data_IF_114115750662
#
_entry.id   IF_114115750662
#
_cell.length_a   1.000
_cell.length_b   1.000
_cell.length_c   1.000
_cell.angle_alpha   90.00
_cell.angle_beta   90.00
_cell.angle_gamma   90.00
#
_symmetry.space_group_name_H-M   'P 1'
#
loop_
_entity.id
_entity.type
_entity.pdbx_description
1 polymer ?
#
# COMPACT_ATOMS: atom_id res chain seq x y z
N UNK A 1 -16.61 -93.48 1.63
CA UNK A 1 -15.64 -92.76 1.62
C UNK A 1 -15.98 -91.27 1.50
N UNK A 2 -14.96 -90.22 1.62
CA UNK A 2 -14.86 -88.97 2.20
C UNK A 2 -15.95 -88.07 1.15
N UNK A 3 -17.00 -87.28 1.80
CA UNK A 3 -17.64 -86.03 1.14
C UNK A 3 -16.25 -84.98 1.10
N UNK A 4 -16.07 -84.90 -0.36
CA UNK A 4 -15.18 -83.86 -0.33
C UNK A 4 -15.72 -82.77 0.03
N UNK A 5 -14.99 -81.31 0.54
CA UNK A 5 -15.33 -80.06 0.87
C UNK A 5 -15.90 -79.36 -0.09
N UNK A 6 -17.37 -78.85 0.14
CA UNK A 6 -17.79 -77.66 -0.57
C UNK A 6 -16.84 -76.64 -1.02
N UNK A 7 -16.80 -76.93 -2.27
CA UNK A 7 -15.80 -76.37 -3.58
C UNK A 7 -16.45 -75.22 -3.75
N UNK A 8 -16.15 -74.13 -3.89
CA UNK A 8 -17.34 -73.19 -5.01
C UNK A 8 -16.88 -72.97 -6.00
N UNK A 9 -18.15 -73.02 -6.82
CA UNK A 9 -17.95 -73.14 -8.48
C UNK A 9 -16.89 -72.44 -9.34
N UNK A 10 -16.04 -72.58 -9.88
CA UNK A 10 -15.45 -71.43 -11.03
C UNK A 10 -16.24 -69.74 -11.07
N UNK A 11 -17.26 -70.11 -11.57
CA UNK A 11 -18.54 -68.83 -11.61
C UNK A 11 -18.46 -68.32 -10.68
N UNK A 12 -18.61 -68.77 -9.01
CA UNK A 12 -18.75 -68.35 -7.95
C UNK A 12 -17.97 -67.29 -7.56
N UNK A 13 -16.63 -68.12 -7.67
CA UNK A 13 -15.71 -67.50 -7.44
C UNK A 13 -14.84 -66.23 -8.19
N UNK A 14 -15.60 -66.52 -9.62
CA UNK A 14 -15.29 -65.51 -10.56
C UNK A 14 -16.54 -64.19 -9.79
N UNK A 15 -17.74 -64.40 -9.93
CA UNK A 15 -18.58 -63.34 -9.56
C UNK A 15 -18.26 -62.79 -8.10
N UNK A 16 -18.01 -63.30 -7.17
CA UNK A 16 -17.25 -62.57 -6.12
C UNK A 16 -16.20 -61.86 -6.16
N UNK A 17 -15.25 -62.01 -7.19
CA UNK A 17 -13.85 -61.30 -7.40
C UNK A 17 -14.11 -60.13 -8.40
N UNK A 18 -15.83 -60.25 -9.07
CA UNK A 18 -15.92 -58.94 -9.98
C UNK A 18 -16.82 -58.36 -9.03
N UNK A 19 -17.62 -58.37 -8.34
CA UNK A 19 -18.15 -57.79 -7.14
C UNK A 19 -17.50 -57.31 -6.51
N UNK A 20 -16.22 -57.96 -5.96
CA UNK A 20 -14.87 -56.85 -5.23
C UNK A 20 -14.47 -56.10 -5.79
N UNK A 21 -13.89 -56.33 -6.80
CA UNK A 21 -12.98 -55.37 -7.94
C UNK A 21 -14.02 -53.96 -8.27
N UNK A 22 -15.61 -53.93 -8.56
CA UNK A 22 -16.89 -53.01 -9.07
C UNK A 22 -17.11 -52.39 -7.64
N UNK A 23 -16.47 -52.92 -6.22
CA UNK A 23 -16.87 -52.27 -5.33
C UNK A 23 -15.37 -51.43 -4.36
N UNK A 24 -14.34 -52.08 -5.08
CA UNK A 24 -13.07 -51.27 -5.02
C UNK A 24 -12.74 -49.79 -6.07
N UNK A 25 -13.41 -50.40 -7.33
CA UNK A 25 -13.75 -49.26 -8.12
C UNK A 25 -14.69 -48.12 -7.90
N UNK A 26 -15.55 -48.05 -7.28
CA UNK A 26 -16.61 -47.53 -7.03
C UNK A 26 -16.66 -46.81 -5.71
N UNK A 27 -15.88 -47.42 -4.88
CA UNK A 27 -15.16 -46.43 -3.06
C UNK A 27 -14.16 -45.94 -4.37
N UNK A 28 -13.35 -45.35 -4.95
CA UNK A 28 -12.42 -45.14 -6.00
C UNK A 28 -13.34 -43.83 -7.20
N UNK A 29 -14.08 -44.20 -7.55
CA UNK A 29 -15.36 -42.92 -7.86
C UNK A 29 -15.40 -41.64 -6.80
N UNK A 30 -16.17 -42.69 -5.65
CA UNK A 30 -16.79 -41.68 -4.85
C UNK A 30 -15.88 -41.02 -3.82
N UNK A 31 -14.33 -41.45 -3.87
CA UNK A 31 -12.82 -40.14 -3.59
C UNK A 31 -12.69 -39.35 -4.47
N UNK A 32 -12.69 -40.08 -6.10
CA UNK A 32 -12.16 -38.75 -6.58
C UNK A 32 -13.38 -37.47 -6.32
N UNK A 33 -14.98 -37.76 -6.90
CA UNK A 33 -15.90 -37.19 -6.55
C UNK A 33 -16.22 -36.15 -5.19
N UNK A 34 -15.71 -36.51 -4.19
CA UNK A 34 -15.37 -35.91 -3.40
C UNK A 34 -13.79 -34.63 -3.34
N UNK A 35 -13.12 -35.16 -3.37
CA UNK A 35 -11.99 -34.32 -3.53
C UNK A 35 -12.03 -33.51 -4.97
N UNK A 36 -13.03 -33.73 -6.03
CA UNK A 36 -13.70 -32.92 -7.25
C UNK A 36 -14.28 -31.39 -6.37
N UNK A 37 -15.36 -32.10 -5.65
CA UNK A 37 -16.22 -31.15 -5.36
C UNK A 37 -15.48 -30.06 -3.73
N UNK A 38 -14.46 -31.02 -3.46
CA UNK A 38 -13.42 -30.38 -2.11
C UNK A 38 -12.87 -29.01 -3.54
N UNK A 39 -12.41 -29.29 -4.20
CA UNK A 39 -11.20 -28.53 -5.46
C UNK A 39 -12.40 -27.31 -5.93
N UNK A 40 -13.63 -27.80 -6.63
CA UNK A 40 -14.46 -26.93 -6.85
C UNK A 40 -15.00 -26.01 -5.81
N UNK A 41 -15.12 -26.54 -4.80
CA UNK A 41 -15.52 -25.47 -3.51
C UNK A 41 -14.59 -24.51 -3.07
N UNK A 42 -12.94 -25.14 -3.04
CA UNK A 42 -11.99 -24.06 -3.14
C UNK A 42 -11.63 -23.06 -4.16
N UNK A 43 -11.62 -23.52 -5.52
CA UNK A 43 -11.94 -22.64 -6.76
C UNK A 43 -13.19 -21.64 -6.40
N UNK A 44 -14.54 -22.01 -6.07
CA UNK A 44 -15.28 -20.99 -5.49
C UNK A 44 -15.17 -19.93 -4.30
N UNK A 45 -14.22 -20.22 -3.70
CA UNK A 45 -13.31 -19.47 -2.61
C UNK A 45 -12.58 -18.71 -3.14
N UNK A 46 -11.35 -19.41 -3.86
CA UNK A 46 -10.80 -18.59 -4.63
C UNK A 46 -11.40 -17.12 -5.62
N UNK A 47 -12.26 -17.93 -6.80
CA UNK A 47 -13.20 -16.73 -7.83
C UNK A 47 -13.56 -15.71 -6.68
N UNK A 48 -14.20 -15.86 -5.59
CA UNK A 48 -14.58 -15.22 -4.76
C UNK A 48 -13.91 -14.09 -4.15
N UNK A 49 -12.11 -14.59 -4.48
CA UNK A 49 -11.01 -13.32 -4.79
C UNK A 49 -10.97 -12.72 -5.73
N UNK A 50 -11.56 -11.61 -6.56
CA UNK A 50 -11.19 -11.50 -7.69
C UNK A 50 -9.78 -11.50 -7.81
N UNK A 51 -8.98 -11.79 -8.63
CA UNK A 51 -7.58 -11.61 -8.95
C UNK A 51 -7.26 -10.08 -9.25
N UNK A 52 -7.33 -9.25 -8.60
CA UNK A 52 -6.89 -7.56 -8.80
C UNK A 52 -5.14 -7.87 -9.37
N UNK A 53 -5.28 -7.33 -10.59
CA UNK A 53 -3.78 -6.00 -11.24
C UNK A 53 -4.59 -4.72 -10.58
N UNK A 54 -3.87 -4.92 -9.02
CA UNK A 54 -3.09 -3.66 -8.58
C UNK A 54 -2.30 -3.30 -9.48
N UNK A 55 -2.35 -2.64 -10.54
CA UNK A 55 -1.47 -2.11 -11.17
C UNK A 55 -1.05 -1.06 -10.26
N UNK A 56 0.26 -0.65 -9.72
CA UNK A 56 0.99 0.26 -8.99
C UNK A 56 0.41 1.63 -9.18
N UNK A 57 -0.51 2.15 -7.70
CA UNK A 57 -0.90 3.42 -7.93
C UNK A 57 0.47 4.45 -8.02
N UNK A 58 0.86 4.72 -9.60
CA UNK A 58 1.62 5.68 -9.63
C UNK A 58 0.51 6.99 -9.95
N UNK A 59 0.20 7.39 -8.47
CA UNK A 59 -0.60 8.17 -8.52
C UNK A 59 0.94 9.67 -8.03
N UNK A 60 1.08 9.67 -9.47
CA UNK A 60 2.11 11.45 -9.77
C UNK A 60 1.20 12.25 -8.96
N UNK A 61 1.27 12.87 -7.73
CA UNK A 61 0.90 13.80 -7.21
C UNK A 61 1.07 14.92 -7.72
N UNK A 62 0.33 15.41 -8.91
CA UNK A 62 0.37 16.55 -10.34
C UNK A 62 0.35 17.97 -9.02
N UNK A 63 1.49 18.07 -8.94
CA UNK A 63 1.14 19.35 -8.16
C UNK A 63 0.67 20.69 -8.76
N UNK A 64 -0.82 21.07 -7.66
CA UNK A 64 -1.19 22.01 -8.32
C UNK A 64 -0.96 23.18 -8.11
N UNK A 65 -0.65 23.44 -9.30
CA UNK A 65 -0.07 24.50 -10.33
C UNK A 65 -0.74 25.43 -9.94
N UNK A 66 -0.80 26.50 -8.58
CA UNK A 66 -1.25 27.77 -8.42
C UNK A 66 -0.74 28.49 -9.40
N UNK A 67 -1.27 28.75 -10.33
CA UNK A 67 -0.92 30.32 -11.38
C UNK A 67 -0.89 31.40 -10.39
N UNK A 68 -0.41 31.82 -10.09
CA UNK A 68 0.00 33.03 -9.64
C UNK A 68 -0.71 34.29 -10.59
N UNK A 69 -1.79 34.40 -9.97
CA UNK A 69 -2.36 35.48 -10.92
C UNK A 69 -1.80 37.02 -10.58
N UNK A 70 -0.35 37.40 -11.47
CA UNK A 70 0.26 38.20 -12.04
C UNK A 70 -0.57 39.99 -11.51
N UNK A 71 -0.13 40.25 -10.47
CA UNK A 71 -0.73 41.69 -9.99
C UNK A 71 0.47 42.55 -9.49
N UNK A 72 0.68 42.94 -10.63
CA UNK A 72 1.96 44.17 -10.17
C UNK A 72 2.58 44.74 -9.41
N UNK A 73 3.95 44.06 -9.21
CA UNK A 73 4.64 44.50 -8.07
C UNK A 73 5.27 45.83 -8.11
N UNK A 74 4.84 47.32 -7.71
CA UNK A 74 5.11 48.35 -7.05
C UNK A 74 6.45 48.49 -6.69
N UNK A 75 7.40 49.20 -7.90
CA UNK A 75 9.14 48.41 -7.55
C UNK A 75 9.22 50.67 -7.32
N UNK A 76 9.72 51.08 -6.53
CA UNK A 76 9.90 52.18 -5.90
C UNK A 76 11.23 52.14 -4.85
N UNK A 77 12.46 52.74 -5.27
CA UNK A 77 13.42 53.59 -4.70
C UNK A 77 14.46 53.08 -3.77
N UNK A 78 15.52 52.74 -3.80
CA UNK A 78 17.14 52.96 -3.92
C UNK A 78 17.16 53.48 -2.84
N UNK A 79 18.40 53.19 -1.95
CA UNK A 79 19.45 53.80 -1.57
C UNK A 79 20.76 53.57 -1.81
N UNK A 80 21.94 53.87 -2.67
CA UNK A 80 22.99 53.65 -2.62
C UNK A 80 23.92 53.44 -1.80
N UNK A 81 25.18 52.23 -1.54
CA UNK A 81 26.17 52.38 -0.79
C UNK A 81 26.76 51.38 -1.04
N UNK A 82 27.52 50.98 -1.76
CA UNK A 82 28.77 50.27 -1.96
C UNK A 82 29.90 51.07 -1.03
N UNK A 83 30.90 50.29 -0.35
CA UNK A 83 31.82 49.00 -1.09
C UNK A 83 32.39 48.41 0.04
N UNK A 84 32.82 46.91 0.10
CA UNK A 84 33.73 46.30 0.19
C UNK A 84 33.32 44.84 -0.02
N UNK A 85 34.06 43.95 -1.30
CA UNK A 85 35.51 43.81 -1.62
C UNK A 85 36.08 42.75 -0.35
N UNK A 86 36.41 41.44 -1.78
CA UNK A 86 37.50 40.46 -1.45
C UNK A 86 36.88 39.25 -0.69
N UNK A 87 37.31 37.96 -0.85
CA UNK A 87 37.95 36.49 -0.57
C UNK A 87 36.73 36.18 0.35
N UNK A 88 36.90 34.81 0.37
CA UNK A 88 37.93 33.64 -0.78
C UNK A 88 37.12 32.33 -1.03
N UNK A 89 37.63 31.53 -1.44
CA UNK A 89 36.94 30.12 -1.99
C UNK A 89 38.11 29.31 -1.77
N UNK A 90 38.03 28.50 -0.80
CA UNK A 90 39.35 27.72 -0.05
C UNK A 90 38.38 26.53 -0.06
N UNK A 91 38.70 25.26 -0.69
CA UNK A 91 39.24 24.26 -0.65
C UNK A 91 39.93 23.67 0.61
N UNK A 92 39.30 22.75 1.49
CA UNK A 92 40.29 21.96 2.47
C UNK A 92 39.42 21.15 2.59
N UNK A 93 39.89 19.90 1.80
CA UNK A 93 40.39 18.37 2.14
C UNK A 93 41.14 18.35 2.81
N UNK A 94 41.24 17.50 4.36
CA UNK A 94 42.35 16.94 5.00
C UNK A 94 41.59 16.00 5.93
N UNK A 95 41.84 14.66 5.64
CA UNK A 95 41.95 13.34 6.37
C UNK A 95 42.67 13.16 7.27
N UNK A 96 42.63 12.93 8.35
CA UNK A 96 44.05 11.78 9.55
C UNK A 96 42.77 11.48 9.99
N UNK A 97 43.63 9.77 10.45
CA UNK A 97 43.10 9.25 11.28
C UNK A 97 43.19 9.38 12.83
N UNK A 98 41.95 9.73 13.88
CA UNK A 98 42.14 9.87 14.83
C UNK A 98 41.59 8.35 15.81
N UNK A 99 42.38 7.92 16.33
CA UNK A 99 42.19 6.70 17.15
C UNK A 99 40.90 6.96 18.38
N UNK A 100 39.66 6.25 18.31
CA UNK A 100 38.74 6.67 19.10
C UNK A 100 38.93 6.59 20.81
N UNK A 101 38.53 7.00 21.82
CA UNK A 101 38.07 6.65 22.80
C UNK A 101 36.01 6.36 22.45
N UNK A 102 36.01 5.34 23.20
CA UNK A 102 34.73 5.15 23.10
C UNK A 102 33.54 6.09 23.90
N UNK A 103 32.57 6.14 22.71
CA UNK A 103 31.53 7.44 23.74
C UNK A 103 30.88 6.38 24.94
N UNK A 104 30.24 7.29 25.92
CA UNK A 104 29.19 7.10 26.67
C UNK A 104 28.06 6.60 25.95
N UNK A 105 27.64 5.69 26.05
CA UNK A 105 25.83 4.99 25.78
C UNK A 105 25.14 5.98 26.15
N UNK A 106 25.07 7.11 25.33
CA UNK A 106 23.60 7.87 25.13
C UNK A 106 23.83 8.51 23.98
N UNK A 107 23.57 7.93 22.59
CA UNK A 107 23.26 8.16 21.55
C UNK A 107 21.79 7.94 20.98
N UNK A 108 21.36 9.52 21.26
CA UNK A 108 19.85 9.91 21.38
C UNK A 108 20.04 9.82 20.00
N UNK A 109 18.79 8.49 19.81
CA UNK A 109 18.82 7.60 18.23
C UNK A 109 18.14 9.29 17.76
N UNK A 110 18.37 9.73 16.14
CA UNK A 110 17.69 10.45 15.08
C UNK A 110 16.50 10.23 15.33
N UNK A 111 15.66 11.15 16.17
CA UNK A 111 14.38 11.05 16.13
C UNK A 111 14.06 12.04 15.10
N UNK A 112 12.84 10.70 14.62
CA UNK A 112 12.78 11.74 12.75
C UNK A 112 11.65 12.36 12.93
N UNK A 113 12.01 13.93 13.18
CA UNK A 113 11.04 15.00 13.25
C UNK A 113 9.39 14.95 12.64
N UNK A 114 9.35 14.02 11.55
CA UNK A 114 8.42 14.14 11.42
C UNK A 114 7.47 12.69 11.86
N UNK A 115 8.13 12.18 12.55
CA UNK A 115 7.26 11.09 13.61
C UNK A 115 5.86 10.76 14.04
N UNK A 116 5.62 12.37 15.28
CA UNK A 116 4.10 12.57 15.31
C UNK A 116 3.17 12.68 14.08
N UNK A 117 3.73 13.13 13.01
CA UNK A 117 2.84 13.45 11.82
C UNK A 117 2.44 12.45 11.25
N UNK A 118 3.61 11.42 10.97
CA UNK A 118 3.25 10.11 10.62
C UNK A 118 2.47 9.37 11.34
N UNK A 119 2.38 9.38 12.55
CA UNK A 119 1.41 8.92 13.46
C UNK A 119 0.33 8.77 13.09
N UNK A 120 -0.40 10.50 13.50
CA UNK A 120 -1.42 10.95 12.55
C UNK A 120 -1.96 10.55 11.89
N UNK A 121 -1.28 10.46 10.86
CA UNK A 121 -1.54 10.27 9.29
C UNK A 121 -1.90 8.80 9.51
N UNK A 122 -1.17 7.58 10.17
CA UNK A 122 -1.40 6.40 9.96
C UNK A 122 -3.10 6.13 10.64
N UNK A 123 -3.14 6.83 12.02
CA UNK A 123 -4.35 6.62 12.72
C UNK A 123 -5.83 7.53 11.45
N UNK A 124 -5.27 8.26 11.14
CA UNK A 124 -6.34 8.79 9.93
C UNK A 124 -6.73 7.67 8.34
N UNK A 125 -5.74 6.73 8.30
CA UNK A 125 -5.64 5.68 7.45
C UNK A 125 -7.00 5.38 7.52
N UNK A 126 -6.43 4.15 9.21
CA UNK A 126 -6.87 3.18 9.53
C UNK A 126 -8.51 3.15 9.98
N UNK A 127 -8.37 4.53 10.17
CA UNK A 127 -10.49 5.02 10.59
C UNK A 127 -11.13 5.80 9.70
N UNK A 128 -10.46 7.59 9.47
CA UNK A 128 -11.23 8.10 8.66
C UNK A 128 -10.62 7.71 6.92
N UNK A 129 -9.81 7.18 6.35
CA UNK A 129 -9.47 6.64 5.61
C UNK A 129 -10.50 5.71 4.58
N UNK A 130 -10.16 4.60 6.08
CA UNK A 130 -11.06 3.35 5.54
C UNK A 130 -12.34 3.70 5.18
N UNK A 131 -12.33 4.33 6.57
CA UNK A 131 -14.57 4.73 6.11
C UNK A 131 -14.66 5.83 4.61
N UNK A 132 -13.69 6.70 3.97
CA UNK A 132 -14.25 7.56 3.11
C UNK A 132 -13.73 6.43 2.00
N UNK A 133 -13.39 5.79 1.74
CA UNK A 133 -12.73 4.41 0.76
C UNK A 133 -14.38 3.71 0.82
N UNK A 134 -14.89 3.40 1.72
CA UNK A 134 -16.08 2.92 2.00
C UNK A 134 -17.27 3.26 1.35
N UNK A 135 -17.33 4.43 1.17
CA UNK A 135 -18.28 5.88 0.91
C UNK A 135 -18.02 5.92 -0.82
N UNK A 136 -16.65 6.17 -1.12
CA UNK A 136 -16.58 5.94 -2.34
C UNK A 136 -17.05 5.01 -2.99
N UNK A 137 -16.69 3.42 -2.40
CA UNK A 137 -17.34 2.73 -3.10
C UNK A 137 -19.09 2.26 -3.48
N UNK A 138 -19.58 3.14 -2.09
CA UNK A 138 -21.34 3.38 -2.61
C UNK A 138 -21.38 3.71 -3.50
N UNK A 139 -20.80 5.39 -3.87
CA UNK A 139 -20.59 6.67 -4.72
C UNK A 139 -20.85 5.77 -6.24
N UNK A 140 -19.58 5.20 -6.26
CA UNK A 140 -19.10 4.73 -7.72
C UNK A 140 -20.12 3.30 -7.64
N UNK A 141 -20.97 2.46 -6.88
CA UNK A 141 -21.48 1.48 -6.86
C UNK A 141 -20.82 0.33 -7.37
N UNK A 142 -19.38 0.12 -6.18
CA UNK A 142 -18.28 -0.78 -7.39
C UNK A 142 -18.01 -1.00 -5.60
N UNK A 143 -18.70 -2.14 -5.14
CA UNK A 143 -18.27 -3.22 -4.00
C UNK A 143 -16.62 -3.59 -3.85
N UNK A 144 -15.80 -2.78 -2.94
CA UNK A 144 -14.82 -3.60 -3.04
C UNK A 144 -14.62 -4.97 -2.04
N UNK A 145 -13.86 -5.70 -2.35
CA UNK A 145 -13.12 -6.62 -0.95
C UNK A 145 -12.67 -6.48 0.27
N UNK A 146 -12.62 -7.08 1.03
CA UNK A 146 -11.70 -6.19 2.13
C UNK A 146 -10.21 -6.67 2.13
N UNK A 147 -9.82 -7.33 1.41
CA UNK A 147 -7.90 -7.49 0.86
C UNK A 147 -7.61 -6.41 -0.25
N UNK A 148 -8.61 -6.20 -1.48
CA UNK A 148 -8.42 -5.05 -2.17
C UNK A 148 -8.50 -3.57 -1.75
N UNK A 149 -9.30 -3.56 -0.38
CA UNK A 149 -9.00 -2.02 0.61
C UNK A 149 -7.87 -2.29 1.22
N UNK A 150 -7.71 -3.02 1.88
CA UNK A 150 -5.88 -3.08 2.45
C UNK A 150 -4.64 -2.76 1.60
N UNK A 151 -5.26 -3.58 0.42
CA UNK A 151 -4.18 -2.88 -0.69
C UNK A 151 -4.06 -1.28 -1.17
N UNK A 152 -5.34 -1.04 -1.48
CA UNK A 152 -5.30 0.46 -1.43
C UNK A 152 -4.61 1.30 -0.07
N UNK A 153 -5.29 1.23 1.15
CA UNK A 153 -4.63 1.58 1.76
C UNK A 153 -3.00 1.52 2.46
N UNK A 154 -2.87 0.33 2.17
CA UNK A 154 -1.73 -0.09 2.44
C UNK A 154 -0.67 1.06 1.68
N UNK A 155 -0.86 0.99 -0.11
CA UNK A 155 0.26 1.53 -0.65
C UNK A 155 0.04 2.65 -0.86
N UNK A 156 -1.42 3.62 -0.56
CA UNK A 156 -1.44 5.17 0.28
C UNK A 156 -0.69 5.50 1.33
N UNK A 157 -0.63 4.64 2.36
CA UNK A 157 0.26 4.45 3.96
C UNK A 157 1.34 4.71 3.52
N UNK A 158 2.19 3.83 2.19
CA UNK A 158 3.58 3.80 1.60
C UNK A 158 4.14 5.07 1.43
N UNK A 159 3.16 6.02 0.30
CA UNK A 159 3.69 7.35 0.07
C UNK A 159 3.36 8.69 0.88
N UNK A 160 2.88 8.21 2.15
CA UNK A 160 2.69 9.43 2.75
C UNK A 160 3.95 9.95 3.55
N UNK A 161 5.00 9.43 3.94
CA UNK A 161 6.05 10.11 4.86
C UNK A 161 6.93 10.99 3.16
N UNK A 162 7.27 10.80 2.43
CA UNK A 162 7.83 11.80 1.22
C UNK A 162 6.51 12.89 1.10
N UNK A 163 5.62 12.40 1.21
CA UNK A 163 4.68 14.07 1.08
C UNK A 163 4.78 14.73 2.35
N UNK A 164 5.04 14.37 3.46
CA UNK A 164 4.96 14.94 4.62
C UNK A 164 6.13 15.87 5.17
N UNK A 165 7.28 14.90 4.38
CA UNK A 165 8.41 15.65 4.10
C UNK A 165 8.01 16.50 3.35
N UNK A 166 8.12 16.38 1.81
CA UNK A 166 7.57 17.67 0.99
C UNK A 166 6.91 18.65 1.57
N UNK A 167 5.38 18.72 2.07
CA UNK A 167 4.66 19.99 2.78
C UNK A 167 6.38 20.39 3.82
N UNK A 168 6.24 19.72 4.96
CA UNK A 168 7.02 20.16 6.03
C UNK A 168 8.45 21.28 5.45
N UNK A 169 8.43 20.97 4.30
CA UNK A 169 9.33 21.83 3.63
C UNK A 169 9.48 23.02 2.56
N UNK A 170 7.74 22.63 2.08
CA UNK A 170 7.32 23.82 1.72
C UNK A 170 6.84 24.91 2.28
N UNK A 171 6.63 24.31 3.43
CA UNK A 171 6.23 25.94 4.19
C UNK A 171 7.07 26.96 4.45
N UNK A 172 7.15 28.07 5.10
CA UNK A 172 7.88 29.12 5.13
C UNK A 172 8.42 29.03 6.54
N UNK A 173 10.01 28.60 6.71
CA UNK A 173 10.49 28.50 8.33
C UNK A 173 11.01 30.01 8.70
N UNK A 174 10.53 30.26 9.88
CA UNK A 174 11.00 31.31 10.44
C UNK A 174 12.59 31.10 11.40
N UNK A 175 13.47 31.89 10.58
CA UNK A 175 15.07 32.00 10.75
C UNK A 175 15.40 31.59 11.81
N UNK A 176 16.40 30.70 12.80
CA UNK A 176 17.00 30.20 13.86
C UNK A 176 15.89 28.97 14.17
N UNK A 177 14.84 28.45 13.86
CA UNK A 177 13.98 27.69 14.27
C UNK A 177 14.42 26.00 13.80
N UNK A 178 14.63 25.24 14.58
CA UNK A 178 15.08 23.52 14.53
C UNK A 178 13.70 23.53 13.67
N UNK A 179 14.39 21.97 12.91
CA UNK A 179 13.60 21.11 12.24
C UNK A 179 12.04 20.92 12.56
N UNK A 180 12.64 20.10 14.16
CA UNK A 180 11.00 19.60 14.82
C UNK A 180 10.66 20.59 15.50
N UNK A 181 11.02 21.83 15.89
CA UNK A 181 9.88 22.83 16.17
C UNK A 181 9.06 23.29 15.34
N UNK A 182 9.86 23.48 13.72
CA UNK A 182 8.93 23.93 12.78
C UNK A 182 8.10 22.86 12.04
N UNK A 183 8.55 21.75 12.51
CA UNK A 183 7.69 20.51 12.08
C UNK A 183 6.26 20.22 12.86
N UNK A 184 6.12 20.47 14.51
CA UNK A 184 5.60 20.39 15.57
C UNK A 184 4.54 21.92 14.85
N UNK A 185 5.03 22.56 14.86
CA UNK A 185 4.45 23.79 14.78
C UNK A 185 3.58 23.59 13.39
N UNK A 186 4.00 23.81 12.27
CA UNK A 186 3.67 23.14 11.28
C UNK A 186 2.43 21.78 10.83
N UNK A 187 2.29 21.44 11.97
CA UNK A 187 2.11 19.79 12.11
C UNK A 187 0.36 19.72 11.36
N UNK A 188 -0.33 20.20 12.32
CA UNK A 188 -1.47 20.67 11.51
C UNK A 188 -1.71 20.86 10.18
N UNK A 189 -0.98 21.68 9.47
CA UNK A 189 -1.13 21.88 8.15
C UNK A 189 -0.80 21.00 7.25
N UNK A 190 0.51 20.20 7.72
CA UNK A 190 1.44 19.28 7.00
C UNK A 190 0.12 18.08 6.69
N UNK A 191 -0.35 17.39 8.08
CA UNK A 191 -1.30 16.86 8.29
C UNK A 191 -2.27 16.85 7.30
N UNK A 192 -3.20 18.28 7.37
CA UNK A 192 -4.35 18.44 6.46
C UNK A 192 -3.79 18.32 4.53
N UNK A 193 -2.80 18.70 4.55
CA UNK A 193 -2.53 18.83 3.52
C UNK A 193 -2.62 17.25 2.67
N UNK A 194 -1.41 16.62 3.93
CA UNK A 194 -1.53 15.40 3.36
C UNK A 194 -2.88 14.08 3.78
N UNK A 195 -3.43 14.69 4.31
CA UNK A 195 -4.78 14.03 4.39
C UNK A 195 -5.56 14.45 3.05
N UNK A 196 -5.60 15.30 2.51
CA UNK A 196 -6.19 15.69 1.00
C UNK A 196 -5.39 14.93 0.10
N UNK A 197 -4.53 14.72 0.05
CA UNK A 197 -4.03 14.44 -0.82
C UNK A 197 -4.27 12.49 -1.02
N UNK A 198 -4.31 11.91 0.00
CA UNK A 198 -4.66 10.49 0.61
C UNK A 198 -6.51 10.35 -0.10
N UNK A 199 -7.11 11.38 0.26
CA UNK A 199 -8.70 11.56 -0.38
C UNK A 199 -8.64 11.49 -1.64
N UNK A 200 -7.71 12.65 -2.38
CA UNK A 200 -7.59 12.22 -3.80
C UNK A 200 -6.97 10.80 -4.44
N UNK A 201 -6.03 10.70 -4.10
CA UNK A 201 -5.64 9.29 -4.56
C UNK A 201 -6.64 8.22 -4.71
N UNK A 202 -7.00 7.86 -3.18
CA UNK A 202 -8.15 6.83 -3.28
C UNK A 202 -9.20 7.32 -4.12
N UNK A 203 -9.84 8.45 -4.71
CA UNK A 203 -10.62 9.17 -5.07
C UNK A 203 -10.51 8.84 -6.69
N UNK A 204 -8.82 9.20 -7.26
CA UNK A 204 -8.34 8.69 -8.37
C UNK A 204 -8.46 7.01 -8.96
N UNK A 205 -8.25 6.50 -7.87
CA UNK A 205 -7.85 5.23 -7.96
C UNK A 205 -9.38 4.60 -7.96
N UNK A 206 -10.35 5.21 -7.24
CA UNK A 206 -11.93 4.60 -7.81
C UNK A 206 -12.34 4.71 -9.13
N UNK A 207 -12.08 6.26 -9.83
CA UNK A 207 -11.80 6.35 -11.31
C UNK A 207 -11.18 5.44 -11.92
N UNK A 208 -10.12 5.41 -11.91
CA UNK A 208 -9.53 4.45 -12.82
C UNK A 208 -9.90 3.03 -12.81
N UNK A 209 -10.38 2.40 -11.70
CA UNK A 209 -11.24 1.13 -11.86
C UNK A 209 -12.35 1.38 -12.50
N UNK A 210 -13.26 2.58 -12.40
CA UNK A 210 -14.50 2.23 -13.07
C UNK A 210 -13.90 2.92 -14.94
N UNK A 211 -13.30 3.13 -15.03
CA UNK A 211 -12.88 3.44 -16.46
C UNK A 211 -11.88 2.15 -17.17
N UNK A 212 -11.55 1.51 -15.90
CA UNK A 212 -10.63 -0.04 -16.66
C UNK A 212 -12.04 -0.80 -16.53
N UNK A 213 -12.84 -1.16 -16.02
CA UNK A 213 -13.96 -1.96 -15.98
C UNK A 213 -15.06 -1.63 -17.39
N UNK A 214 -14.83 -0.37 -17.69
CA UNK A 214 -16.03 -0.04 -18.79
C UNK A 214 -15.26 -0.84 -20.29
N UNK A 215 -13.83 -0.67 -20.33
CA UNK A 215 -12.93 -1.43 -21.07
C UNK A 215 -13.15 -2.71 -21.73
N UNK A 216 -13.29 -3.62 -20.16
CA UNK A 216 -14.00 -5.33 -20.47
C UNK A 216 -14.70 -5.63 -20.39
N UNK A 217 -15.96 -4.89 -20.52
CA UNK A 217 -17.25 -5.28 -21.28
C UNK A 217 -17.35 -5.09 -22.50
N UNK A 218 -16.90 -4.77 -23.73
CA UNK A 218 -16.97 -4.39 -25.24
C UNK A 218 -16.16 -5.15 -25.68
N UNK A 219 -15.45 -6.27 -25.05
CA UNK A 219 -14.89 -6.85 -26.27
C UNK A 219 -15.44 -8.79 -25.71
#
# INVERSE_FOLDING_TARGET
MQQQPNQLSPWQAWSLDVAKQLQCQQESITALEQQLAAICEQLKKLEAKPTYNVENLQYHFDQLKVEKLEGTLNIGMTPQGSPNMNGDIEQMAISKPLVYPAPPNDAAQPTDPYAPIQNDMNQYIDNEGAQKLMQMEKQFCMPLDPHHRRLILSDIRSQMPARIQYYARSLPRQDGVSEETAAQQNRAEVFAKTARDADAAMLQYMQQLQNGGVRKAHD
#
